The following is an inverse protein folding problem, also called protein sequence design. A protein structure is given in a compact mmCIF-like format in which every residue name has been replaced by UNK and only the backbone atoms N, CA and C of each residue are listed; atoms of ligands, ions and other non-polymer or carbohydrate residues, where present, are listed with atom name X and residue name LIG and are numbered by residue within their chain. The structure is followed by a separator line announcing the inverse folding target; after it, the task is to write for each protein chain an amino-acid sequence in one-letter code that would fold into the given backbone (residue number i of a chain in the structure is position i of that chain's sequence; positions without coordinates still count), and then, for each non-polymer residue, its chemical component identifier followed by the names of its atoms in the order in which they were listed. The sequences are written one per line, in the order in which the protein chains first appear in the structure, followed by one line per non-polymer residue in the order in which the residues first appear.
data_IF_165285865955
#
_entry.id   IF_165285865955
#
_cell.length_a   1.000
_cell.length_b   1.000
_cell.length_c   1.000
_cell.angle_alpha   90.00
_cell.angle_beta   90.00
_cell.angle_gamma   90.00
#
_symmetry.space_group_name_H-M   'P 1'
#
loop_
_entity.id
_entity.type
_entity.pdbx_description
1 polymer ?
2 non-polymer ?
3 water ?
#
# COMPACT_ATOMS: atom_id res chain seq x y z
N UNK A 5 -17.13 -6.79 -2.01
CA UNK A 5 -15.75 -6.76 -2.58
C UNK A 5 -14.89 -7.87 -1.97
N UNK A 6 -14.39 -8.84 -2.77
CA UNK A 6 -13.68 -10.00 -2.23
C UNK A 6 -12.29 -9.64 -1.69
N UNK A 7 -11.69 -10.53 -0.89
CA UNK A 7 -10.44 -10.24 -0.18
C UNK A 7 -9.32 -10.01 -1.20
N UNK A 8 -8.54 -8.91 -1.08
CA UNK A 8 -7.37 -8.74 -1.93
C UNK A 8 -6.35 -9.87 -1.71
N UNK A 9 -5.45 -10.01 -2.67
CA UNK A 9 -4.35 -10.97 -2.65
C UNK A 9 -3.16 -10.29 -1.98
N UNK A 10 -2.35 -11.02 -1.17
CA UNK A 10 -1.14 -10.43 -0.62
C UNK A 10 -0.31 -9.79 -1.74
N UNK A 11 0.14 -8.55 -1.50
CA UNK A 11 0.91 -7.78 -2.44
C UNK A 11 0.11 -6.82 -3.29
N UNK A 12 -1.23 -6.93 -3.26
CA UNK A 12 -2.08 -6.07 -4.08
C UNK A 12 -1.99 -4.62 -3.63
N UNK A 13 -1.91 -3.70 -4.60
CA UNK A 13 -2.02 -2.29 -4.33
C UNK A 13 -3.48 -1.92 -4.13
N UNK A 14 -3.75 -1.16 -3.08
CA UNK A 14 -5.09 -0.74 -2.73
C UNK A 14 -5.20 0.77 -2.92
N UNK A 15 -6.10 1.19 -3.81
CA UNK A 15 -6.39 2.58 -4.07
C UNK A 15 -7.65 2.95 -3.29
N UNK A 16 -7.51 3.91 -2.37
CA UNK A 16 -8.60 4.32 -1.50
C UNK A 16 -9.09 5.71 -1.88
N UNK A 17 -10.39 5.80 -2.14
CA UNK A 17 -11.02 7.01 -2.64
C UNK A 17 -11.61 7.79 -1.48
N UNK A 18 -10.78 8.57 -0.81
CA UNK A 18 -11.24 9.49 0.27
C UNK A 18 -11.85 10.72 -0.40
N UNK A 19 -12.73 11.48 0.30
CA UNK A 19 -13.30 12.68 -0.30
C UNK A 19 -12.18 13.61 -0.77
N UNK A 20 -12.16 13.91 -2.07
CA UNK A 20 -11.25 14.87 -2.68
C UNK A 20 -9.76 14.52 -2.63
N UNK A 21 -9.39 13.31 -2.21
CA UNK A 21 -7.98 12.86 -2.31
C UNK A 21 -7.88 11.34 -2.20
N UNK A 22 -6.89 10.79 -2.90
CA UNK A 22 -6.63 9.33 -2.97
C UNK A 22 -5.52 8.96 -2.00
N UNK A 23 -5.66 7.79 -1.38
CA UNK A 23 -4.63 7.23 -0.54
C UNK A 23 -4.34 5.83 -1.07
N UNK A 24 -3.10 5.38 -0.88
CA UNK A 24 -2.65 4.08 -1.35
C UNK A 24 -2.08 3.26 -0.20
N UNK A 25 -2.35 1.96 -0.25
CA UNK A 25 -1.80 0.98 0.69
C UNK A 25 -1.46 -0.30 -0.06
N UNK A 26 -0.78 -1.22 0.62
CA UNK A 26 -0.46 -2.52 0.03
C UNK A 26 -0.94 -3.62 0.97
N UNK A 27 -1.67 -4.59 0.42
CA UNK A 27 -2.25 -5.71 1.20
C UNK A 27 -1.14 -6.68 1.59
N UNK A 28 -1.07 -7.05 2.87
CA UNK A 28 -0.08 -8.03 3.34
C UNK A 28 -0.69 -9.30 3.91
N UNK A 29 -2.01 -9.44 3.79
CA UNK A 29 -2.73 -10.64 4.19
C UNK A 29 -3.46 -10.51 5.50
N UNK A 30 -4.41 -11.42 5.72
CA UNK A 30 -5.13 -11.55 6.99
C UNK A 30 -5.78 -10.25 7.46
N UNK A 31 -6.22 -9.44 6.50
CA UNK A 31 -6.94 -8.22 6.74
C UNK A 31 -6.11 -6.96 6.86
N UNK A 32 -4.78 -7.09 6.74
CA UNK A 32 -3.82 -5.99 7.02
C UNK A 32 -3.29 -5.38 5.72
N UNK A 33 -3.04 -4.07 5.79
CA UNK A 33 -2.24 -3.34 4.83
C UNK A 33 -1.05 -2.68 5.51
N UNK A 34 -0.05 -2.36 4.69
CA UNK A 34 1.05 -1.49 5.07
C UNK A 34 0.90 -0.23 4.23
N UNK A 35 1.09 0.92 4.87
CA UNK A 35 0.95 2.20 4.20
C UNK A 35 1.66 3.29 4.99
N UNK A 36 1.81 4.47 4.37
CA UNK A 36 2.29 5.67 5.05
C UNK A 36 1.15 6.39 5.71
N UNK A 37 1.35 6.85 6.94
CA UNK A 37 0.30 7.49 7.70
C UNK A 37 0.87 8.52 8.66
N UNK A 38 0.09 9.55 9.05
CA UNK A 38 0.52 10.47 10.10
C UNK A 38 0.48 9.79 11.46
N UNK A 39 1.41 10.13 12.39
CA UNK A 39 1.37 9.58 13.75
C UNK A 39 -0.01 9.70 14.40
N UNK A 40 -0.68 10.84 14.21
CA UNK A 40 -2.05 11.06 14.68
C UNK A 40 -3.05 10.85 13.55
N UNK A 57 5.50 14.82 10.18
CA UNK A 57 6.16 13.58 9.80
C UNK A 57 5.13 12.49 9.47
N UNK A 58 5.59 11.44 8.79
CA UNK A 58 4.77 10.27 8.47
C UNK A 58 5.52 9.01 8.87
N UNK A 59 4.76 7.94 9.14
CA UNK A 59 5.33 6.68 9.61
C UNK A 59 4.72 5.53 8.81
N UNK A 60 5.54 4.51 8.51
CA UNK A 60 5.05 3.29 7.88
C UNK A 60 4.31 2.48 8.96
N UNK A 61 3.02 2.20 8.71
CA UNK A 61 2.16 1.50 9.66
C UNK A 61 1.57 0.25 9.05
N UNK A 62 1.37 -0.77 9.88
CA UNK A 62 0.59 -1.95 9.53
C UNK A 62 -0.73 -1.85 10.27
N UNK A 63 -1.83 -1.76 9.51
CA UNK A 63 -3.16 -1.56 10.06
C UNK A 63 -4.17 -2.38 9.28
N UNK A 64 -5.34 -2.60 9.88
CA UNK A 64 -6.42 -3.31 9.20
C UNK A 64 -6.97 -2.46 8.06
N UNK A 65 -7.13 -3.10 6.90
CA UNK A 65 -7.78 -2.46 5.74
C UNK A 65 -9.13 -1.89 6.17
N UNK A 66 -9.85 -2.62 7.02
CA UNK A 66 -11.19 -2.21 7.52
C UNK A 66 -11.09 -0.81 8.13
N UNK A 67 -10.04 -0.56 8.94
CA UNK A 67 -9.84 0.70 9.61
C UNK A 67 -9.29 1.79 8.67
N UNK A 68 -8.35 1.41 7.79
CA UNK A 68 -7.70 2.36 6.91
C UNK A 68 -8.73 2.88 5.88
N UNK A 69 -9.54 1.97 5.33
CA UNK A 69 -10.60 2.34 4.36
C UNK A 69 -11.73 3.10 5.05
N UNK A 70 -12.13 2.62 6.23
CA UNK A 70 -13.26 3.21 6.93
C UNK A 70 -14.48 3.08 6.04
N UNK A 71 -15.17 4.20 5.84
CA UNK A 71 -16.39 4.25 5.03
C UNK A 71 -16.11 4.60 3.57
N UNK A 72 -14.83 4.84 3.25
CA UNK A 72 -14.43 5.20 1.87
C UNK A 72 -14.35 3.98 0.95
N UNK A 73 -14.78 4.17 -0.30
CA UNK A 73 -14.67 3.15 -1.33
C UNK A 73 -13.21 2.95 -1.67
N UNK A 74 -12.87 1.73 -2.09
CA UNK A 74 -11.49 1.36 -2.49
C UNK A 74 -11.54 0.26 -3.54
N UNK A 75 -10.41 0.04 -4.20
CA UNK A 75 -10.28 -1.02 -5.17
C UNK A 75 -8.86 -1.50 -5.18
N UNK A 76 -8.68 -2.75 -5.60
CA UNK A 76 -7.37 -3.22 -5.99
C UNK A 76 -7.03 -2.53 -7.30
N UNK A 77 -5.81 -2.00 -7.40
CA UNK A 77 -5.33 -1.39 -8.63
C UNK A 77 -3.84 -1.63 -8.83
N UNK A 78 -3.52 -2.76 -9.47
CA UNK A 78 -2.15 -3.12 -9.81
C UNK A 78 -1.84 -2.61 -11.21
N UNK A 79 -1.84 -1.28 -11.36
CA UNK A 79 -1.96 -0.61 -12.66
C UNK A 79 -0.80 -0.89 -13.61
N UNK A 80 0.37 -1.23 -13.05
CA UNK A 80 1.56 -1.44 -13.86
C UNK A 80 1.88 -2.88 -14.20
N UNK A 81 1.00 -3.82 -13.81
CA UNK A 81 1.21 -5.25 -14.08
C UNK A 81 1.18 -5.56 -15.58
N UNK A 82 0.54 -4.68 -16.36
CA UNK A 82 0.50 -4.81 -17.82
C UNK A 82 1.89 -4.81 -18.46
N UNK A 83 2.76 -3.92 -17.97
CA UNK A 83 4.08 -3.69 -18.56
C UNK A 83 5.26 -4.07 -17.67
N UNK A 84 5.01 -4.27 -16.37
CA UNK A 84 6.06 -4.57 -15.36
C UNK A 84 5.70 -5.81 -14.54
N UNK A 85 6.70 -6.61 -14.18
CA UNK A 85 6.50 -7.77 -13.33
C UNK A 85 6.43 -7.35 -11.87
N UNK A 86 5.42 -7.82 -11.10
CA UNK A 86 5.49 -7.71 -9.65
C UNK A 86 6.62 -8.61 -9.14
N UNK A 87 7.25 -8.23 -8.03
CA UNK A 87 8.16 -9.11 -7.32
C UNK A 87 7.43 -10.35 -6.83
N UNK A 88 8.16 -11.45 -6.51
CA UNK A 88 7.57 -12.58 -5.81
C UNK A 88 6.79 -12.06 -4.60
N UNK A 89 5.58 -12.57 -4.40
CA UNK A 89 4.71 -12.01 -3.38
C UNK A 89 5.33 -12.14 -1.96
N UNK A 90 6.10 -13.21 -1.70
CA UNK A 90 6.75 -13.38 -0.40
C UNK A 90 7.74 -12.25 -0.14
N UNK A 91 8.39 -11.79 -1.20
CA UNK A 91 9.36 -10.70 -1.11
C UNK A 91 8.65 -9.37 -0.91
N UNK A 92 7.51 -9.18 -1.59
CA UNK A 92 6.72 -7.97 -1.40
C UNK A 92 6.33 -7.82 0.08
N UNK A 93 5.75 -8.88 0.64
CA UNK A 93 5.28 -8.90 2.02
C UNK A 93 6.44 -8.66 2.98
N UNK A 94 7.56 -9.36 2.73
CA UNK A 94 8.74 -9.25 3.61
C UNK A 94 9.26 -7.82 3.67
N UNK A 95 9.42 -7.20 2.49
CA UNK A 95 9.92 -5.80 2.37
C UNK A 95 8.93 -4.85 3.04
N UNK A 96 7.62 -5.02 2.81
CA UNK A 96 6.64 -4.12 3.39
C UNK A 96 6.69 -4.18 4.92
N UNK A 97 6.73 -5.40 5.45
CA UNK A 97 6.71 -5.59 6.89
C UNK A 97 7.99 -5.10 7.57
N UNK A 98 9.13 -5.24 6.89
CA UNK A 98 10.41 -4.81 7.46
C UNK A 98 10.48 -3.28 7.61
N UNK A 99 9.71 -2.55 6.79
CA UNK A 99 9.68 -1.09 6.82
C UNK A 99 8.76 -0.50 7.89
N UNK A 100 7.89 -1.33 8.48
CA UNK A 100 6.94 -0.86 9.47
C UNK A 100 7.71 -0.23 10.63
N UNK A 101 7.31 0.98 11.01
CA UNK A 101 7.99 1.75 12.05
C UNK A 101 8.95 2.81 11.54
N UNK A 102 9.38 2.70 10.28
CA UNK A 102 10.26 3.69 9.67
C UNK A 102 9.50 4.99 9.46
N UNK A 103 10.20 6.11 9.64
CA UNK A 103 9.61 7.43 9.47
C UNK A 103 10.14 8.07 8.20
N UNK A 104 9.29 8.88 7.55
CA UNK A 104 9.68 9.66 6.38
C UNK A 104 9.27 11.12 6.59
N UNK A 105 9.91 12.02 5.85
CA UNK A 105 9.75 13.46 6.04
C UNK A 105 8.94 14.18 4.96
N UNK A 106 8.52 13.43 3.93
CA UNK A 106 7.75 13.97 2.77
C UNK A 106 6.25 13.88 3.05
N UNK A 107 5.46 14.71 2.35
CA UNK A 107 4.03 14.82 2.56
C UNK A 107 3.29 13.62 1.98
N UNK A 108 2.15 13.30 2.58
CA UNK A 108 1.36 12.13 2.22
C UNK A 108 0.41 12.41 1.07
N UNK A 109 0.95 12.97 -0.01
CA UNK A 109 0.22 13.16 -1.24
C UNK A 109 -0.04 11.77 -1.79
N UNK A 110 -1.08 11.65 -2.60
CA UNK A 110 -1.41 10.41 -3.26
C UNK A 110 -0.19 9.91 -4.03
N UNK A 111 0.49 10.85 -4.69
CA UNK A 111 1.64 10.56 -5.52
C UNK A 111 2.76 9.88 -4.73
N UNK A 112 3.09 10.44 -3.56
CA UNK A 112 4.12 9.88 -2.70
C UNK A 112 3.71 8.54 -2.09
N UNK A 113 2.44 8.42 -1.70
CA UNK A 113 1.93 7.17 -1.15
C UNK A 113 1.91 6.08 -2.21
N UNK A 114 1.54 6.45 -3.44
CA UNK A 114 1.55 5.53 -4.58
C UNK A 114 2.96 5.09 -4.92
N UNK A 115 3.89 6.05 -4.92
CA UNK A 115 5.30 5.75 -5.18
C UNK A 115 5.83 4.71 -4.19
N UNK A 116 5.50 4.89 -2.91
CA UNK A 116 5.92 4.00 -1.83
C UNK A 116 5.45 2.57 -2.09
N UNK A 117 4.14 2.40 -2.35
CA UNK A 117 3.62 1.04 -2.57
C UNK A 117 4.09 0.42 -3.90
N UNK A 118 4.26 1.25 -4.93
CA UNK A 118 4.85 0.80 -6.20
C UNK A 118 6.22 0.17 -5.99
N UNK A 119 7.05 0.83 -5.18
CA UNK A 119 8.39 0.34 -4.90
C UNK A 119 8.34 -1.03 -4.23
N UNK A 120 7.37 -1.20 -3.31
CA UNK A 120 7.20 -2.47 -2.62
C UNK A 120 6.78 -3.58 -3.59
N UNK A 121 5.83 -3.29 -4.48
CA UNK A 121 5.26 -4.33 -5.39
C UNK A 121 6.26 -4.63 -6.52
N UNK A 122 6.92 -3.62 -7.08
CA UNK A 122 7.64 -3.73 -8.37
C UNK A 122 9.16 -3.62 -8.19
N UNK A 123 9.64 -3.14 -7.04
CA UNK A 123 11.06 -2.86 -6.84
C UNK A 123 11.36 -1.41 -7.19
N UNK A 124 12.59 -0.97 -6.89
CA UNK A 124 12.98 0.43 -7.07
C UNK A 124 12.73 0.89 -8.52
N UNK A 125 12.08 2.05 -8.66
CA UNK A 125 11.65 2.57 -9.96
C UNK A 125 12.83 2.98 -10.85
X LIG B 1 -15.60 9.03 -0.48
X LIG B 1 -16.25 7.81 -1.10
X LIG B 1 -15.20 6.88 -1.43
X LIG B 1 -17.16 7.13 -0.09
X LIG B 1 -17.04 8.18 -2.37
X LIG B 1 -16.24 8.29 -3.63
X LIG B 1 -15.68 7.02 -3.93
X LIG B 1 -17.02 8.77 -4.84
X LIG C 1 -9.90 -7.64 3.77
X LIG C 1 -11.33 -7.28 4.14
X LIG C 1 -11.94 -6.77 2.95
X LIG C 1 -12.12 -8.52 4.56
X LIG C 1 -11.36 -6.20 5.23
X LIG C 1 -12.56 -5.27 5.27
X LIG C 1 -12.38 -4.21 4.33
X LIG C 1 -13.91 -5.89 5.07
X LIG D 1 6.04 0.88 -11.19
X LIG D 1 7.29 1.16 -12.01
X LIG D 1 8.17 1.95 -11.20
X LIG D 1 8.02 -0.13 -12.34
X LIG D 1 6.96 1.95 -13.28
X LIG D 1 6.19 3.23 -13.05
X LIG D 1 6.82 4.01 -12.04
X LIG D 1 6.02 4.06 -14.30
#
# INVERSE_FOLDING_TARGET
MRAPIPEPKPGDLIEIFRPFYRHWAIYVGDGYVVHLAPPSEVAGAGAASVMSALTDKAIVKKELLYDVAGSDKYQVNNKHDDKYSPLPCSKIIQRAEELVGQEVLYKLTSENCEHFVNELRYGVARSDQVRD
MPD C1 C2 O2 CM C3 C4 O4 C5
MPD C1 C2 O2 CM C3 C4 O4 C5
MPD C1 C2 O2 CM C3 C4 O4 C5
#
